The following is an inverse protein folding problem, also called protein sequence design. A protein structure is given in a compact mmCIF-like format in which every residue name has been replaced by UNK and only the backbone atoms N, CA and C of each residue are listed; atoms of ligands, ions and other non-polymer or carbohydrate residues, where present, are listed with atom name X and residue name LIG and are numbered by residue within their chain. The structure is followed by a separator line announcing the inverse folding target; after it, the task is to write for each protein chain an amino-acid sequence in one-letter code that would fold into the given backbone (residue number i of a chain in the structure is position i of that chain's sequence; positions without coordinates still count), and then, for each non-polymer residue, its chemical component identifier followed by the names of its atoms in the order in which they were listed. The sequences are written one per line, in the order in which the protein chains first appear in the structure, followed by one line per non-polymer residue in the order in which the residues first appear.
data_IF_612786321299
#
_entry.id   IF_612786321299
#
_cell.length_a   1.000
_cell.length_b   1.000
_cell.length_c   1.000
_cell.angle_alpha   90.00
_cell.angle_beta   90.00
_cell.angle_gamma   90.00
#
_symmetry.space_group_name_H-M   'P 1'
#
loop_
_entity.id
_entity.type
_entity.pdbx_description
1 polymer ?
#
# COMPACT_ATOMS: atom_id res chain seq x y z
N UNK A 1 25.13 -27.87 -24.13
CA UNK A 1 24.11 -27.99 -24.01
C UNK A 1 24.39 -27.82 -22.43
N UNK A 2 23.48 -26.45 -22.12
CA UNK A 2 22.88 -26.21 -20.96
C UNK A 2 21.93 -26.77 -20.32
N UNK A 3 22.18 -27.33 -19.05
CA UNK A 3 20.81 -28.56 -19.14
C UNK A 3 19.46 -27.86 -17.80
N UNK A 4 18.48 -28.15 -18.62
CA UNK A 4 17.09 -27.27 -18.75
C UNK A 4 16.64 -27.03 -16.91
N UNK A 5 16.79 -27.55 -15.77
CA UNK A 5 17.42 -27.74 -14.78
C UNK A 5 18.34 -26.66 -14.05
N UNK A 6 19.21 -26.31 -14.58
CA UNK A 6 20.50 -24.85 -14.07
C UNK A 6 19.78 -23.59 -14.36
N UNK A 7 19.12 -24.27 -16.09
CA UNK A 7 18.31 -22.59 -16.05
C UNK A 7 17.02 -22.50 -15.25
N UNK A 8 16.52 -23.34 -14.73
CA UNK A 8 14.74 -22.99 -13.72
C UNK A 8 15.52 -22.51 -12.32
N UNK A 9 17.10 -23.32 -12.15
CA UNK A 9 17.06 -23.00 -10.48
C UNK A 9 17.94 -21.14 -10.95
N UNK A 10 18.33 -21.08 -11.81
CA UNK A 10 18.68 -19.38 -12.09
C UNK A 10 17.32 -18.25 -11.83
N UNK A 11 16.31 -18.67 -12.73
CA UNK A 11 15.17 -18.07 -12.64
C UNK A 11 14.44 -17.82 -11.81
N UNK A 12 14.29 -19.19 -10.66
CA UNK A 12 13.74 -19.20 -9.03
C UNK A 12 14.97 -18.20 -7.98
N UNK A 13 15.80 -18.51 -8.57
CA UNK A 13 16.96 -17.63 -7.58
C UNK A 13 16.62 -16.03 -7.87
N UNK A 14 17.23 -16.04 -8.72
CA UNK A 14 16.73 -14.35 -9.91
C UNK A 14 15.23 -13.72 -8.91
N UNK A 15 14.36 -14.34 -8.84
CA UNK A 15 13.14 -14.01 -8.70
C UNK A 15 13.30 -13.96 -7.27
N UNK A 16 13.71 -14.99 -6.15
CA UNK A 16 14.03 -15.10 -4.74
C UNK A 16 14.73 -13.69 -4.71
N UNK A 17 15.64 -13.07 -5.46
CA UNK A 17 16.42 -11.80 -4.67
C UNK A 17 15.90 -10.56 -5.41
N UNK A 18 15.12 -10.79 -6.34
CA UNK A 18 13.85 -9.60 -6.63
C UNK A 18 12.73 -9.62 -5.13
N UNK A 19 12.29 -10.25 -4.89
CA UNK A 19 11.62 -10.40 -3.81
C UNK A 19 12.07 -9.63 -2.48
N UNK A 20 13.49 -10.01 -2.65
CA UNK A 20 14.17 -9.72 -1.23
C UNK A 20 14.84 -8.10 -1.18
N UNK A 21 15.00 -7.59 -2.60
CA UNK A 21 14.66 -6.82 -2.71
C UNK A 21 14.25 -5.79 -2.48
N UNK A 22 12.76 -5.67 -3.11
CA UNK A 22 11.77 -5.48 -2.93
C UNK A 22 11.35 -5.02 -1.12
N UNK A 23 11.63 -6.27 -0.72
CA UNK A 23 11.24 -6.62 0.84
C UNK A 23 11.86 -5.15 1.32
N UNK A 24 13.04 -4.99 1.42
CA UNK A 24 13.92 -4.22 1.83
C UNK A 24 13.30 -2.42 1.77
N UNK A 25 12.96 -2.10 0.67
CA UNK A 25 12.65 -0.94 -0.14
C UNK A 25 11.42 -0.73 0.57
N UNK A 26 10.22 -1.53 -0.37
CA UNK A 26 8.62 -1.59 -0.13
C UNK A 26 7.89 -2.56 0.93
N UNK A 27 8.76 -3.19 1.57
CA UNK A 27 8.38 -3.98 2.81
C UNK A 27 7.54 -5.56 2.18
N UNK A 28 7.20 -5.56 0.63
CA UNK A 28 6.61 -6.71 0.55
C UNK A 28 7.39 -7.51 -0.62
N UNK A 29 6.83 -8.70 -1.13
CA UNK A 29 7.96 -8.91 -2.60
C UNK A 29 7.39 -8.79 -3.99
N UNK A 30 8.62 -9.06 -4.57
CA UNK A 30 7.70 -7.97 -6.39
C UNK A 30 6.49 -8.13 -6.86
N UNK A 31 6.60 -7.47 -7.56
CA UNK A 31 4.99 -7.36 -8.23
C UNK A 31 5.32 -8.48 -9.35
N UNK A 32 4.77 -9.35 -10.24
CA UNK A 32 4.92 -9.72 -10.90
C UNK A 32 6.36 -10.76 -10.64
N UNK A 33 6.27 -11.39 -9.91
CA UNK A 33 7.83 -12.42 -9.95
C UNK A 33 7.52 -13.77 -10.36
N UNK A 34 5.76 -14.19 -10.56
CA UNK A 34 5.63 -15.21 -11.38
C UNK A 34 5.87 -15.47 -12.75
N UNK A 35 6.26 -13.96 -13.55
CA UNK A 35 6.79 -13.72 -14.80
C UNK A 35 8.33 -14.36 -14.75
N UNK A 36 8.97 -13.89 -13.70
CA UNK A 36 10.38 -14.18 -13.56
C UNK A 36 10.69 -15.88 -13.23
N UNK A 37 9.49 -16.66 -12.67
CA UNK A 37 9.65 -17.80 -11.99
C UNK A 37 9.44 -18.58 -13.21
N UNK A 38 8.02 -18.38 -14.36
CA UNK A 38 7.68 -19.57 -15.07
C UNK A 38 7.30 -19.19 -16.35
N UNK A 39 7.95 -17.98 -16.58
CA UNK A 39 7.63 -17.18 -17.70
C UNK A 39 6.48 -17.10 -18.33
N UNK A 40 5.50 -17.32 -16.90
CA UNK A 40 3.78 -16.79 -17.60
C UNK A 40 3.01 -16.59 -16.69
N UNK A 41 2.22 -15.52 -16.38
CA UNK A 41 1.20 -15.48 -15.42
C UNK A 41 0.32 -16.11 -14.78
N UNK A 42 0.15 -16.38 -13.53
CA UNK A 42 -0.48 -17.02 -12.80
C UNK A 42 -1.48 -16.16 -12.08
N UNK A 43 -2.64 -17.07 -11.85
CA UNK A 43 -3.95 -16.31 -11.06
C UNK A 43 -3.54 -15.61 -9.63
N UNK A 44 -2.85 -16.98 -9.15
CA UNK A 44 -2.32 -16.79 -7.81
C UNK A 44 -1.61 -15.62 -7.73
N UNK A 45 -0.49 -15.39 -8.56
CA UNK A 45 0.27 -14.32 -9.08
C UNK A 45 -0.10 -12.92 -8.64
N UNK A 46 -1.26 -13.37 -9.41
CA UNK A 46 -2.50 -11.73 -9.67
C UNK A 46 -3.14 -11.39 -8.51
N UNK A 47 -2.94 -12.17 -7.62
CA UNK A 47 -4.20 -12.12 -6.33
C UNK A 47 -2.49 -11.36 -5.35
N UNK A 48 -1.76 -12.21 -4.89
CA UNK A 48 -0.50 -11.73 -4.53
C UNK A 48 0.36 -10.16 -4.79
N UNK A 49 0.17 -10.22 -6.23
CA UNK A 49 0.09 -8.55 -6.08
C UNK A 49 -0.75 -7.38 -6.44
N UNK A 50 -2.03 -7.76 -6.14
CA UNK A 50 -3.05 -7.02 -5.23
C UNK A 50 -2.89 -6.65 -3.90
N UNK A 51 -2.61 -7.75 -3.48
CA UNK A 51 -2.43 -7.28 -1.89
C UNK A 51 -1.08 -7.03 -1.46
N UNK A 52 -0.09 -7.42 -2.17
CA UNK A 52 1.35 -6.64 -2.65
C UNK A 52 1.52 -4.93 -2.30
N UNK A 53 0.38 -4.56 -3.69
CA UNK A 53 0.53 -3.60 -4.09
C UNK A 53 -0.55 -2.40 -3.33
N UNK A 54 -1.67 -3.02 -2.47
CA UNK A 54 -2.03 -2.62 -1.42
C UNK A 54 -1.53 -2.45 -0.25
N UNK A 55 -0.79 -3.26 0.14
CA UNK A 55 0.33 -3.22 1.47
C UNK A 55 1.19 -1.83 0.96
N UNK A 56 2.16 -1.87 0.26
CA UNK A 56 3.01 -1.05 -0.45
C UNK A 56 2.17 0.47 -0.15
N UNK A 57 1.04 0.69 -1.03
CA UNK A 57 0.34 2.05 -0.86
C UNK A 57 0.08 2.11 0.74
N UNK A 58 -0.30 1.36 1.53
CA UNK A 58 -0.54 1.69 2.62
C UNK A 58 0.80 1.74 3.55
N UNK A 59 2.25 1.28 3.60
CA UNK A 59 3.11 1.36 4.06
C UNK A 59 3.74 2.89 3.52
N UNK A 60 3.63 2.96 2.19
CA UNK A 60 4.36 4.36 1.55
C UNK A 60 3.56 5.62 2.07
N UNK A 61 2.36 5.36 2.31
CA UNK A 61 1.55 6.93 2.40
C UNK A 61 1.74 6.83 3.85
N UNK A 62 1.66 5.81 4.86
CA UNK A 62 0.93 5.91 6.78
C UNK A 62 2.38 5.57 7.15
N UNK A 63 3.36 5.28 7.00
CA UNK A 63 4.27 4.72 7.24
C UNK A 63 5.75 5.36 7.24
N UNK A 64 6.16 5.70 5.75
CA UNK A 64 6.98 6.45 4.81
C UNK A 64 7.91 7.32 5.82
N UNK A 65 6.88 8.42 6.74
CA UNK A 65 7.54 9.98 7.03
C UNK A 65 8.33 8.98 8.26
N UNK A 66 7.96 8.50 9.05
CA UNK A 66 8.57 8.06 10.26
C UNK A 66 9.69 7.10 10.08
N UNK A 67 9.81 6.43 8.80
CA UNK A 67 10.75 5.46 8.45
C UNK A 67 11.68 6.25 8.01
N UNK A 68 11.78 7.51 6.91
CA UNK A 68 12.66 8.48 7.24
C UNK A 68 13.17 9.60 8.31
N UNK A 69 11.93 9.82 9.43
CA UNK A 69 12.33 10.82 10.77
C UNK A 69 13.54 9.76 11.23
N UNK A 70 13.12 8.27 11.41
CA UNK A 70 13.81 7.30 11.92
C UNK A 70 15.88 7.67 11.33
N UNK A 71 15.82 7.27 9.88
CA UNK A 71 16.62 6.90 8.84
C UNK A 71 17.58 8.40 9.65
N UNK A 72 16.92 9.78 9.29
CA UNK A 72 17.48 10.92 9.61
C UNK A 72 17.71 11.63 11.13
N UNK A 73 16.84 10.76 12.14
CA UNK A 73 17.56 10.73 13.51
C UNK A 73 18.89 9.80 13.74
N UNK A 74 19.22 8.95 12.95
CA UNK A 74 20.26 7.86 13.12
C UNK A 74 20.83 8.77 12.15
N UNK A 75 21.24 8.99 10.94
CA UNK A 75 22.56 9.90 10.63
C UNK A 75 22.92 11.21 11.31
N UNK A 76 21.48 11.77 12.22
CA UNK A 76 22.25 13.04 12.75
C UNK A 76 21.67 14.35 11.92
N UNK A 77 21.28 14.00 10.76
CA UNK A 77 20.30 14.87 10.13
C UNK A 77 19.05 15.68 10.36
N UNK A 78 18.87 16.05 11.68
CA UNK A 78 17.43 16.28 12.17
C UNK A 78 17.35 17.59 12.48
N UNK A 79 16.59 18.43 12.38
CA UNK A 79 15.73 19.21 12.89
C UNK A 79 14.52 19.26 13.65
N UNK A 80 14.74 19.75 15.04
CA UNK A 80 13.69 19.42 15.98
C UNK A 80 12.61 20.84 15.72
N UNK A 81 11.22 20.45 15.16
CA UNK A 81 10.40 21.89 15.75
C UNK A 81 9.78 21.16 16.51
N UNK A 82 9.82 22.12 17.76
CA UNK A 82 8.88 22.05 18.63
C UNK A 82 7.55 22.06 18.70
N UNK A 83 6.98 22.58 17.37
CA UNK A 83 5.21 22.77 17.15
C UNK A 83 4.92 21.83 16.06
N UNK A 84 6.08 20.39 15.59
CA UNK A 84 5.46 19.66 15.04
C UNK A 84 6.18 18.06 15.44
N UNK A 85 6.75 17.96 16.58
CA UNK A 85 7.15 16.66 17.83
C UNK A 85 5.62 15.47 17.23
N UNK A 86 5.57 14.46 17.17
CA UNK A 86 5.17 13.32 17.16
C UNK A 86 4.72 13.01 18.90
N UNK A 87 3.34 13.29 19.13
CA UNK A 87 3.36 13.12 20.44
C UNK A 87 3.32 11.94 21.24
N UNK A 88 3.22 10.72 19.96
CA UNK A 88 2.99 9.23 20.35
C UNK A 88 3.86 8.16 19.43
N UNK A 89 4.31 7.21 19.60
CA UNK A 89 5.37 6.37 19.04
C UNK A 89 4.61 5.73 18.01
N UNK A 90 2.93 5.60 18.26
CA UNK A 90 1.69 5.03 17.27
C UNK A 90 1.11 5.69 16.70
N UNK A 91 1.30 6.31 15.62
CA UNK A 91 -0.14 7.18 14.37
C UNK A 91 -0.30 5.71 13.77
N UNK A 92 -1.47 5.21 14.87
CA UNK A 92 -2.16 4.13 14.14
C UNK A 92 -2.90 4.72 13.12
N UNK A 93 -3.17 3.72 12.10
CA UNK A 93 -3.83 4.18 10.81
C UNK A 93 -5.12 4.11 11.31
N UNK A 94 -5.98 3.50 12.55
CA UNK A 94 -7.24 3.82 12.67
C UNK A 94 -7.06 4.80 13.95
N UNK A 95 -6.28 6.19 13.56
CA UNK A 95 -6.88 7.04 14.56
C UNK A 95 -8.62 7.63 13.95
N UNK A 96 -9.51 8.32 14.70
CA UNK A 96 -10.28 8.51 14.92
C UNK A 96 -10.49 10.09 13.73
N UNK A 97 -9.45 10.31 13.15
CA UNK A 97 -9.79 11.45 12.37
C UNK A 97 -10.62 11.30 10.70
N UNK A 98 -10.33 12.50 10.18
CA UNK A 98 -11.20 12.71 9.20
C UNK A 98 -10.90 12.01 8.22
N UNK A 99 -9.27 11.37 7.62
CA UNK A 99 -8.70 11.20 7.04
C UNK A 99 -8.64 9.69 7.39
N UNK A 100 -8.65 9.05 8.76
CA UNK A 100 -9.26 7.52 9.14
C UNK A 100 -10.36 7.37 9.02
N UNK A 101 -11.64 8.12 9.21
CA UNK A 101 -13.14 8.07 8.80
C UNK A 101 -13.21 7.85 7.09
N UNK A 102 -12.47 8.83 6.40
CA UNK A 102 -12.76 8.73 4.85
C UNK A 102 -12.09 7.17 4.41
N UNK A 103 -10.85 6.57 4.81
CA UNK A 103 -10.28 5.13 4.07
C UNK A 103 -11.59 4.08 4.81
N UNK A 104 -12.01 4.12 6.23
CA UNK A 104 -13.15 3.64 6.56
C UNK A 104 -14.08 3.33 5.55
N UNK A 105 -14.65 4.63 5.62
CA UNK A 105 -16.10 4.98 4.66
C UNK A 105 -15.73 4.45 3.38
N UNK A 106 -14.63 4.17 2.65
CA UNK A 106 -14.61 3.95 1.55
C UNK A 106 -14.29 2.83 1.61
N UNK A 107 -13.74 1.92 2.51
CA UNK A 107 -13.66 0.24 2.49
C UNK A 107 -14.99 -0.15 2.46
N UNK A 108 -16.21 0.34 3.41
CA UNK A 108 -17.28 0.19 3.70
C UNK A 108 -18.28 0.63 2.37
N UNK A 109 -18.01 1.49 1.48
CA UNK A 109 -19.01 1.51 0.48
C UNK A 109 -18.36 0.56 -0.37
N UNK A 110 -17.52 0.50 -1.08
CA UNK A 110 -17.34 -1.12 -1.96
C UNK A 110 -17.42 -2.12 -1.32
N UNK A 111 -17.11 -2.34 -0.07
CA UNK A 111 -17.86 -3.48 0.19
C UNK A 111 -19.59 -3.85 0.40
N UNK A 112 -20.35 -2.64 0.50
CA UNK A 112 -21.84 -2.27 0.45
C UNK A 112 -21.94 -3.16 -1.42
N UNK A 113 -21.01 -1.96 -1.93
CA UNK A 113 -21.50 -2.05 -3.33
C UNK A 113 -21.50 -3.25 -3.96
N UNK A 114 -20.24 -4.24 -3.24
CA UNK A 114 -20.18 -5.72 -3.88
C UNK A 114 -21.25 -6.69 -3.40
N UNK A 115 -21.88 -6.07 -2.14
CA UNK A 115 -23.08 -6.83 -1.36
C UNK A 115 -24.22 -7.01 -1.95
N UNK A 116 -24.68 -5.62 -2.47
CA UNK A 116 -25.10 -5.53 -3.99
C UNK A 116 -25.63 -6.25 -5.03
N UNK A 117 -24.39 -6.00 -5.63
CA UNK A 117 -23.83 -6.54 -6.67
C UNK A 117 -24.37 -8.10 -6.48
N UNK A 118 -23.69 -8.80 -5.46
CA UNK A 118 -23.57 -10.08 -5.24
C UNK A 118 -24.75 -10.92 -4.86
N UNK A 119 -25.79 -10.11 -3.77
CA UNK A 119 -26.55 -10.74 -2.90
C UNK A 119 -28.08 -9.96 -3.29
N UNK A 120 -28.28 -8.73 -3.17
CA UNK A 120 -29.37 -7.74 -2.90
C UNK A 120 -30.22 -7.61 -4.52
N UNK A 121 -29.67 -8.02 -6.03
CA UNK A 121 -30.32 -7.68 -7.29
C UNK A 121 -30.77 -6.52 -7.07
N UNK A 122 -30.19 -5.32 -6.54
CA UNK A 122 -31.16 -3.71 -6.36
C UNK A 122 -30.17 -2.60 -6.80
N UNK A 123 -30.49 -2.75 -8.48
CA UNK A 123 -29.89 -1.52 -9.04
C UNK A 123 -29.96 -0.52 -8.32
N UNK A 124 -30.92 -0.01 -8.15
CA UNK A 124 -30.75 1.09 -7.05
C UNK A 124 -29.82 1.49 -5.91
N UNK A 125 -29.61 0.92 -5.25
CA UNK A 125 -28.98 0.20 -3.85
C UNK A 125 -27.18 0.01 -4.62
N UNK A 126 -26.94 -0.67 -5.44
CA UNK A 126 -25.78 -0.62 -5.98
C UNK A 126 -25.71 0.99 -6.88
N UNK A 127 -26.05 1.53 -7.51
CA UNK A 127 -25.56 2.40 -7.89
C UNK A 127 -25.64 4.10 -6.96
N UNK A 128 -26.36 3.88 -5.77
CA UNK A 128 -26.02 4.70 -4.69
C UNK A 128 -24.89 4.32 -3.81
N UNK A 129 -24.64 2.97 -3.14
CA UNK A 129 -23.24 3.05 -3.32
C UNK A 129 -21.82 3.08 -3.92
N UNK A 130 -22.10 2.35 -5.70
CA UNK A 130 -21.10 3.43 -6.01
C UNK A 130 -21.31 4.56 -6.38
N UNK A 131 -21.83 5.24 -5.81
CA UNK A 131 -21.57 7.36 -6.50
C UNK A 131 -21.03 7.43 -5.30
N UNK A 132 -21.05 7.10 -3.69
CA UNK A 132 -20.70 7.18 -2.41
C UNK A 132 -19.17 6.86 -2.64
N UNK A 133 -19.17 5.22 -3.08
CA UNK A 133 -17.78 5.10 -3.28
C UNK A 133 -16.79 6.17 -4.24
N UNK A 134 -17.32 6.18 -5.56
CA UNK A 134 -16.70 7.20 -6.41
C UNK A 134 -16.21 8.57 -5.70
N UNK A 135 -17.82 9.69 -4.33
CA UNK A 135 -16.98 10.39 -4.09
C UNK A 135 -16.26 10.75 -3.22
N UNK A 136 -15.95 9.52 -2.24
CA UNK A 136 -15.07 9.56 -1.26
C UNK A 136 -13.75 8.72 -1.85
N UNK A 137 -13.61 8.34 -3.00
CA UNK A 137 -12.84 8.30 -3.61
C UNK A 137 -11.63 9.33 -4.65
N UNK A 138 -12.63 10.01 -4.99
CA UNK A 138 -12.61 12.19 -5.38
C UNK A 138 -12.17 12.52 -4.67
N UNK A 139 -12.63 12.83 -3.14
CA UNK A 139 -12.34 13.23 -2.52
C UNK A 139 -10.43 12.68 -1.22
N UNK A 140 -10.51 11.58 -1.47
CA UNK A 140 -9.12 11.41 -0.99
C UNK A 140 -7.99 11.48 -2.22
N UNK A 141 -8.48 11.60 -3.41
CA UNK A 141 -7.02 11.87 -4.41
C UNK A 141 -7.26 13.50 -4.69
N UNK A 142 -8.39 14.21 -4.43
CA UNK A 142 -7.66 15.80 -3.72
C UNK A 142 -7.35 16.43 -3.17
N UNK A 143 -7.22 15.15 -1.66
CA UNK A 143 -6.68 15.47 -0.23
C UNK A 143 -5.84 14.67 -0.32
N UNK A 144 -5.29 14.21 -1.44
CA UNK A 144 -4.72 12.67 -1.18
C UNK A 144 -2.66 13.29 -0.53
N UNK A 145 -2.29 14.42 -0.71
CA UNK A 145 -1.48 15.25 0.10
C UNK A 145 -1.61 15.11 2.06
N UNK A 146 -2.64 15.08 2.27
CA UNK A 146 -2.59 15.11 3.67
C UNK A 146 -2.94 14.10 4.19
N UNK A 147 -3.00 12.92 3.39
CA UNK A 147 -3.33 11.42 4.62
C UNK A 147 -2.00 10.81 3.79
N UNK A 148 -0.77 11.56 3.03
CA UNK A 148 0.73 11.06 3.22
C UNK A 148 1.27 11.30 4.73
N UNK A 149 2.01 10.61 5.54
CA UNK A 149 3.03 10.60 6.03
C UNK A 149 4.01 10.95 5.93
N UNK A 150 4.41 12.56 6.37
CA UNK A 150 5.45 13.07 5.62
C UNK A 150 6.25 13.01 6.76
N UNK A 151 7.64 13.06 6.42
CA UNK A 151 8.74 13.54 6.92
C UNK A 151 8.65 14.34 7.93
N UNK A 152 8.94 15.38 9.11
CA UNK A 152 8.70 15.94 9.97
C UNK A 152 10.58 16.21 10.48
N UNK A 153 11.54 15.22 10.54
CA UNK A 153 12.57 15.75 10.79
C UNK A 153 13.60 16.22 9.67
N UNK A 154 13.37 16.08 8.41
CA UNK A 154 13.53 16.95 7.43
C UNK A 154 14.47 17.97 7.42
N UNK A 155 15.83 17.79 7.67
CA UNK A 155 16.73 19.17 7.23
C UNK A 155 16.52 19.70 5.60
N UNK A 156 15.82 20.56 5.20
CA UNK A 156 15.80 20.94 4.01
C UNK A 156 17.29 21.60 3.31
#
# INVERSE_FOLDING_TARGET
GTTPSLVLLFYLVWADNGDECSRQYAGTGALKADYTRFGRRTYLGAWNDCLNAVTRYFRNNFADGYRQDAIDLFLGNFKIDPNNLPTTLETTVLNFDYHGGAIVGTIFAAAMTILCVLVAENTSATVFWLIIFMALMLFIFFNGEEFVNKPRLKVD
#
